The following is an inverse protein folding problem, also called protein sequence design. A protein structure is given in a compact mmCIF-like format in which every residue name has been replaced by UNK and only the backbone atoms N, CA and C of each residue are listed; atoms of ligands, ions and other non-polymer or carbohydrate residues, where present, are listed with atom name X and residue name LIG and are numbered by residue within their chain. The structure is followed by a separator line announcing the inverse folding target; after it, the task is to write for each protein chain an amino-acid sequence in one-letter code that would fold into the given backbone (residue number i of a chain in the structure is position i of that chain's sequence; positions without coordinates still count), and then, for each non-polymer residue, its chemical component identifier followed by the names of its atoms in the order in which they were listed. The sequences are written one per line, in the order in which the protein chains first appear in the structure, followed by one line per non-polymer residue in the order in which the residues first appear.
data_IF_421502801156
#
_entry.id   IF_421502801156
#
_cell.length_a   1.000
_cell.length_b   1.000
_cell.length_c   1.000
_cell.angle_alpha   90.00
_cell.angle_beta   90.00
_cell.angle_gamma   90.00
#
_symmetry.space_group_name_H-M   'P 1'
#
loop_
_entity.id
_entity.type
_entity.pdbx_description
1 polymer ?
#
# COMPACT_ATOMS: atom_id res chain seq x y z
N UNK A 1 15.45 -3.05 12.56
CA UNK A 1 15.40 -1.67 11.80
C UNK A 1 15.22 -1.70 10.51
N UNK A 2 14.15 -1.01 10.13
CA UNK A 2 13.75 -1.32 8.46
C UNK A 2 14.18 -0.85 7.64
N UNK A 3 14.91 -1.19 6.10
CA UNK A 3 14.94 -0.74 5.38
C UNK A 3 14.24 0.23 4.35
N UNK A 4 13.48 0.42 4.96
CA UNK A 4 12.03 0.44 4.41
C UNK A 4 12.36 2.19 3.41
N UNK A 5 11.83 2.40 2.13
CA UNK A 5 11.81 3.15 0.96
C UNK A 5 11.11 4.38 1.50
N UNK A 6 11.54 5.68 0.64
CA UNK A 6 10.69 6.67 1.29
C UNK A 6 9.15 6.30 1.05
N UNK A 7 8.54 7.39 1.08
CA UNK A 7 6.78 7.45 0.92
C UNK A 7 6.61 7.36 -0.74
N UNK A 8 7.55 8.23 -1.24
CA UNK A 8 7.34 9.01 -2.53
C UNK A 8 8.27 7.66 -3.53
N UNK A 9 9.33 6.73 -3.38
CA UNK A 9 9.66 5.90 -3.53
C UNK A 9 8.56 4.72 -3.61
N UNK A 10 7.66 4.75 -2.52
CA UNK A 10 6.96 3.41 -2.28
C UNK A 10 5.45 4.26 -3.50
N UNK A 11 5.21 5.25 -3.44
CA UNK A 11 4.21 5.82 -3.96
C UNK A 11 4.65 5.31 -6.14
N UNK A 12 6.01 5.68 -6.44
CA UNK A 12 6.75 4.97 -7.37
C UNK A 12 6.07 3.59 -7.59
N UNK A 13 6.94 2.71 -6.66
CA UNK A 13 6.77 1.49 -7.07
C UNK A 13 5.13 1.06 -6.90
N UNK A 14 4.36 1.57 -6.35
CA UNK A 14 2.80 1.14 -6.47
C UNK A 14 2.23 1.25 -7.41
N UNK A 15 2.60 2.54 -8.30
CA UNK A 15 2.19 2.92 -10.02
C UNK A 15 2.89 1.94 -10.72
N UNK A 16 4.23 2.15 -10.68
CA UNK A 16 4.99 1.02 -11.33
C UNK A 16 4.11 -0.69 -11.67
N UNK A 17 3.89 -0.98 -10.16
CA UNK A 17 3.63 -2.41 -10.49
C UNK A 17 1.83 -2.19 -10.86
N UNK A 18 1.19 -1.27 -10.70
CA UNK A 18 0.17 -1.42 -11.06
C UNK A 18 -0.27 -1.16 -12.53
N UNK A 19 0.50 -0.61 -13.09
CA UNK A 19 0.75 -0.21 -14.57
C UNK A 19 1.10 -1.82 -15.23
N UNK A 20 1.91 -2.81 -14.21
CA UNK A 20 2.84 -3.92 -15.12
C UNK A 20 1.28 -4.74 -15.13
N UNK A 21 0.49 -4.89 -14.01
CA UNK A 21 -0.61 -5.68 -13.53
C UNK A 21 -1.89 -5.23 -13.68
N UNK A 22 -2.58 -4.30 -14.46
CA UNK A 22 -3.57 -3.77 -14.57
C UNK A 22 -4.76 -4.46 -14.56
N UNK A 23 -4.22 -5.72 -15.60
CA UNK A 23 -5.21 -6.11 -15.74
C UNK A 23 -5.51 -7.52 -14.62
N UNK A 24 -5.02 -7.37 -13.87
CA UNK A 24 -5.19 -8.79 -12.54
C UNK A 24 -5.28 -8.40 -11.41
N UNK A 25 -4.74 -7.01 -11.09
CA UNK A 25 -5.19 -6.46 -9.69
C UNK A 25 -5.39 -4.97 -9.86
N UNK A 26 -6.17 -4.96 -8.75
CA UNK A 26 -6.59 -2.98 -8.42
C UNK A 26 -5.67 -2.33 -7.82
N UNK A 27 -6.06 -1.26 -8.00
CA UNK A 27 -4.89 -0.21 -6.77
C UNK A 27 -4.73 -0.78 -5.73
N UNK A 28 -6.12 -1.02 -4.85
CA UNK A 28 -6.08 -1.11 -3.61
C UNK A 28 -5.34 -2.16 -3.10
N UNK A 29 -5.49 -3.64 -3.87
CA UNK A 29 -4.37 -4.48 -4.18
C UNK A 29 -3.02 -4.77 -4.36
N UNK A 30 -2.86 -2.94 -4.75
CA UNK A 30 -1.62 -3.19 -5.64
C UNK A 30 -0.73 -2.23 -4.34
N UNK A 31 -1.55 -1.84 -3.66
CA UNK A 31 -1.13 -0.95 -2.60
C UNK A 31 -0.89 -1.90 -1.36
N UNK A 32 -1.53 -2.86 -1.34
CA UNK A 32 -1.23 -3.50 0.05
C UNK A 32 -0.11 -4.41 0.13
N UNK A 33 -0.37 -5.27 -1.27
CA UNK A 33 1.12 -5.81 -1.72
C UNK A 33 2.58 -5.63 -2.14
N UNK A 34 2.28 -3.92 -2.11
CA UNK A 34 3.65 -3.62 -2.49
C UNK A 34 4.07 -2.94 -0.85
N UNK A 35 3.20 -2.90 0.13
CA UNK A 35 2.98 -2.71 1.33
C UNK A 35 4.16 -3.76 1.98
N UNK A 36 3.32 -4.91 1.71
CA UNK A 36 3.64 -5.85 2.57
C UNK A 36 5.31 -6.21 2.24
N UNK A 37 5.93 -5.87 0.84
CA UNK A 37 7.19 -6.31 0.45
C UNK A 37 7.74 -4.88 1.46
N UNK A 38 7.01 -4.08 1.72
CA UNK A 38 8.59 -2.91 2.13
C UNK A 38 8.72 -2.54 3.44
N UNK A 39 6.91 -2.63 4.17
CA UNK A 39 6.77 -2.49 5.47
C UNK A 39 6.22 -3.61 5.76
N UNK A 40 5.90 -5.04 6.34
CA UNK A 40 5.36 -5.77 6.50
C UNK A 40 4.57 -5.59 7.64
N UNK A 41 5.23 -4.87 8.85
CA UNK A 41 4.76 -4.63 10.23
C UNK A 41 3.31 -4.03 10.16
N UNK A 42 3.33 -2.59 8.79
CA UNK A 42 2.34 -2.10 8.81
C UNK A 42 1.34 -2.50 7.34
N UNK A 43 1.77 -3.46 7.15
CA UNK A 43 0.71 -4.26 6.11
C UNK A 43 -0.08 -5.00 7.45
N UNK A 44 0.62 -5.66 8.34
CA UNK A 44 -0.12 -6.78 9.62
C UNK A 44 -1.10 -5.32 10.05
N UNK A 45 -0.61 -4.22 10.66
CA UNK A 45 -1.62 -3.32 11.26
C UNK A 45 -2.45 -2.81 10.58
N UNK A 46 -2.43 -2.36 9.08
CA UNK A 46 -3.56 -1.94 9.22
C UNK A 46 -4.66 -2.81 8.51
N UNK A 47 -4.27 -4.13 8.39
CA UNK A 47 -5.36 -5.25 7.86
C UNK A 47 -5.84 -5.56 9.37
N UNK A 48 -5.05 -5.71 10.77
CA UNK A 48 -5.71 -6.28 11.88
C UNK A 48 -6.87 -4.97 12.26
N UNK A 49 -6.39 -3.49 11.77
CA UNK A 49 -7.65 -2.15 12.67
C UNK A 49 -8.92 -2.54 11.28
N UNK A 50 -8.83 -3.24 10.03
CA UNK A 50 -9.63 -3.00 9.05
C UNK A 50 -9.68 -1.54 8.39
N UNK A 51 -8.28 -1.02 8.00
CA UNK A 51 -7.40 0.20 7.81
C UNK A 51 -7.16 -0.22 6.20
N UNK A 52 -6.85 -1.49 5.97
CA UNK A 52 -6.54 -1.74 4.41
C UNK A 52 -7.42 -1.36 3.56
N UNK A 53 -7.58 -1.37 2.23
CA UNK A 53 -8.12 -1.09 1.43
C UNK A 53 -8.36 -2.35 0.29
N UNK A 54 -7.80 -3.14 0.17
CA UNK A 54 -7.35 -4.31 -0.32
C UNK A 54 -8.51 -4.77 -0.95
N UNK A 55 -9.62 -5.19 -1.16
CA UNK A 55 -10.92 -5.21 -1.29
C UNK A 55 -11.96 -3.76 -1.82
N UNK A 56 -11.72 -2.62 -1.19
CA UNK A 56 -12.66 -1.78 -1.23
C UNK A 56 -11.50 -0.19 -1.70
N UNK A 57 -11.89 -0.14 -3.27
CA UNK A 57 -10.91 0.91 -3.71
C UNK A 57 -11.55 2.71 -3.21
N UNK A 58 -12.43 2.37 -2.32
CA UNK A 58 -13.06 3.78 -1.57
C UNK A 58 -11.94 4.28 -0.21
N UNK A 59 -11.38 3.30 -0.13
CA UNK A 59 -10.72 3.36 1.08
C UNK A 59 -8.87 3.03 0.82
N UNK A 60 -8.99 3.50 -0.70
CA UNK A 60 -7.08 3.92 -1.43
C UNK A 60 -6.86 5.43 -0.66
N UNK A 61 -7.54 6.13 -0.90
CA UNK A 61 -7.40 7.71 0.12
C UNK A 61 -6.77 7.80 1.39
N UNK A 62 -7.80 6.73 2.38
CA UNK A 62 -7.85 7.31 3.43
C UNK A 62 -6.69 5.98 3.79
N UNK A 63 -6.15 5.26 3.48
CA UNK A 63 -5.33 4.37 3.63
C UNK A 63 -3.68 5.09 3.24
N UNK A 64 -3.58 5.70 2.05
CA UNK A 64 -2.42 6.75 2.12
C UNK A 64 -1.99 7.81 2.76
N UNK A 65 -3.47 8.54 3.12
CA UNK A 65 -3.19 9.43 3.84
C UNK A 65 -2.74 8.79 5.39
N UNK A 66 -2.90 7.79 5.87
CA UNK A 66 -2.24 7.23 6.98
C UNK A 66 -1.42 6.32 6.94
N UNK A 67 -0.76 6.24 5.86
CA UNK A 67 0.50 5.85 5.77
C UNK A 67 1.55 7.10 5.45
N UNK A 68 1.31 7.99 4.80
CA UNK A 68 1.82 9.18 4.93
C UNK A 68 2.16 10.05 6.00
N UNK A 69 1.27 9.97 6.86
CA UNK A 69 1.62 10.88 7.90
C UNK A 69 2.17 9.49 9.14
N UNK A 70 1.96 8.27 8.35
CA UNK A 70 2.82 7.28 9.82
C UNK A 70 4.27 6.71 9.19
N UNK A 71 4.38 7.30 7.74
CA UNK A 71 5.72 6.34 7.31
C UNK A 71 7.00 7.68 7.73
#
# INVERSE_FOLDING_TARGET
MSNKISFKDFLQLVDDTYNHYAFELRYGQTIMNTLYNVWPEKYKELVANKEDCFYDDGMVKLTLDKLEKEW
#
